data_IF_278554776810
#
_entry.id   IF_278554776810
#
_cell.length_a   1.000
_cell.length_b   1.000
_cell.length_c   1.000
_cell.angle_alpha   90.00
_cell.angle_beta   90.00
_cell.angle_gamma   90.00
#
_symmetry.space_group_name_H-M   'P 1'
#
loop_
_entity.id
_entity.type
_entity.pdbx_description
1 polymer ?
#
# COMPACT_ATOMS: atom_id res chain seq x y z
N UNK A 1 -19.16 11.88 8.67
CA UNK A 1 -18.81 13.17 7.59
C UNK A 1 -19.36 12.24 6.62
N UNK A 2 -19.72 13.30 5.98
CA UNK A 2 -20.47 12.29 4.36
C UNK A 2 -19.12 12.00 3.22
N UNK A 3 -19.04 11.26 2.16
CA UNK A 3 -17.87 11.08 1.42
C UNK A 3 -18.46 11.96 0.08
N UNK A 4 -17.71 12.98 -0.07
CA UNK A 4 -18.02 14.02 -1.33
C UNK A 4 -16.61 14.74 -1.69
N UNK A 5 -15.98 14.33 -3.00
CA UNK A 5 -14.78 15.24 -3.52
C UNK A 5 -13.72 15.71 -2.65
N UNK A 6 -12.65 14.95 -2.61
CA UNK A 6 -11.34 15.51 -2.56
C UNK A 6 -10.46 14.94 -1.26
N UNK A 7 -10.57 13.42 -0.75
CA UNK A 7 -9.91 13.42 0.23
C UNK A 7 -8.10 11.84 0.08
N UNK A 8 -9.12 11.34 -1.01
CA UNK A 8 -8.58 10.15 -2.19
C UNK A 8 -7.10 10.98 -2.67
N UNK A 9 -7.09 12.34 -2.65
CA UNK A 9 -6.16 13.33 -3.31
C UNK A 9 -4.00 13.08 -2.69
N UNK A 10 -4.57 12.60 -0.89
CA UNK A 10 -3.60 12.75 -0.84
C UNK A 10 -2.31 11.73 -0.75
N UNK A 11 -2.10 11.23 -1.65
CA UNK A 11 -0.95 10.02 -1.98
C UNK A 11 0.02 10.34 -3.19
N UNK A 12 -0.45 11.04 -3.97
CA UNK A 12 0.46 11.68 -5.14
C UNK A 12 1.59 12.18 -4.41
N UNK A 13 2.77 11.88 -3.60
CA UNK A 13 3.53 12.04 -3.68
C UNK A 13 4.23 11.73 -2.18
N UNK A 14 5.53 10.96 -2.67
CA UNK A 14 6.46 10.99 -3.67
C UNK A 14 6.76 9.63 -4.10
N UNK A 15 6.35 9.07 -5.51
CA UNK A 15 6.57 8.13 -6.62
C UNK A 15 7.45 8.85 -7.52
N UNK A 16 7.63 9.99 -7.35
CA UNK A 16 8.57 11.61 -8.10
C UNK A 16 9.82 11.62 -7.84
N UNK A 17 10.60 10.90 -7.16
CA UNK A 17 12.53 10.29 -7.46
C UNK A 17 12.83 9.28 -7.92
N UNK A 18 13.67 9.96 -8.64
CA UNK A 18 14.51 9.25 -9.95
C UNK A 18 15.30 8.16 -9.06
N UNK A 19 15.51 8.33 -7.71
CA UNK A 19 15.77 7.24 -6.79
C UNK A 19 15.16 6.60 -5.83
N UNK A 20 14.14 6.75 -5.86
CA UNK A 20 13.47 6.50 -4.61
C UNK A 20 12.92 4.82 -4.94
N UNK A 21 13.12 3.96 -4.44
CA UNK A 21 12.94 2.82 -3.94
C UNK A 21 11.65 2.18 -3.74
N UNK A 22 11.36 1.12 -3.14
CA UNK A 22 10.16 0.71 -2.77
C UNK A 22 9.04 1.44 -1.87
N UNK A 23 7.98 1.87 -2.10
CA UNK A 23 6.80 2.57 -1.27
C UNK A 23 5.88 1.58 -1.24
N UNK A 24 5.67 1.35 0.18
CA UNK A 24 4.13 0.15 0.15
C UNK A 24 3.07 1.22 0.91
N UNK A 25 2.00 0.79 0.31
CA UNK A 25 0.84 1.78 0.42
C UNK A 25 -0.10 0.42 1.17
N UNK A 26 -0.74 0.77 2.17
CA UNK A 26 -1.41 -0.02 3.07
C UNK A 26 -3.34 0.46 2.91
N UNK A 27 -4.34 0.11 2.43
CA UNK A 27 -5.59 0.50 2.74
C UNK A 27 -6.79 -0.55 3.07
N UNK A 28 -7.63 0.33 3.72
CA UNK A 28 -8.41 -0.79 4.39
C UNK A 28 -9.22 -0.97 3.68
N UNK A 29 -9.71 -0.97 1.72
CA UNK A 29 -10.97 -1.30 1.68
C UNK A 29 -10.15 -2.25 0.02
N UNK A 30 -10.93 -2.96 -0.34
CA UNK A 30 -10.58 -3.61 -1.80
C UNK A 30 -10.78 -2.76 -2.80
N UNK A 31 -11.74 -2.04 -2.61
CA UNK A 31 -12.44 -1.09 -3.73
C UNK A 31 -11.00 0.13 -4.25
N UNK A 32 -10.83 0.49 -2.74
CA UNK A 32 -9.85 1.73 -3.13
C UNK A 32 -8.33 0.75 -3.30
N UNK A 33 -8.15 -0.49 -3.21
CA UNK A 33 -6.94 -0.91 -3.65
C UNK A 33 -6.73 -0.77 -5.24
N UNK A 34 -8.09 -1.21 -6.04
CA UNK A 34 -8.15 -1.79 -7.36
C UNK A 34 -8.18 -0.29 -8.40
N UNK A 35 -9.01 0.36 -7.50
CA UNK A 35 -8.55 2.36 -7.98
C UNK A 35 -7.39 2.73 -7.79
N UNK A 36 -6.43 2.60 -6.80
CA UNK A 36 -5.04 3.27 -6.54
C UNK A 36 -4.38 2.05 -7.68
N UNK A 37 -4.02 1.16 -7.72
CA UNK A 37 -3.49 0.51 -8.53
C UNK A 37 -3.97 0.98 -10.14
N UNK A 38 -4.63 1.19 -10.34
CA UNK A 38 -5.34 1.45 -11.78
C UNK A 38 -4.91 2.74 -11.95
N UNK A 39 -5.12 3.84 -11.18
CA UNK A 39 -4.66 5.11 -11.40
C UNK A 39 -3.09 5.80 -11.25
N UNK A 40 -2.09 4.70 -10.80
CA UNK A 40 -1.04 4.55 -10.90
C UNK A 40 -0.11 4.32 -12.03
N UNK A 41 -1.16 2.91 -12.49
CA UNK A 41 -0.43 2.39 -13.76
C UNK A 41 -0.87 3.09 -15.13
N UNK A 42 -2.08 4.13 -14.63
CA UNK A 42 -2.32 4.95 -16.12
C UNK A 42 -1.24 5.99 -15.82
N UNK A 43 -1.18 6.22 -14.96
CA UNK A 43 -0.20 7.41 -14.66
C UNK A 43 1.40 6.71 -14.89
N UNK A 44 1.49 5.63 -15.78
CA UNK A 44 3.31 5.44 -16.12
C UNK A 44 3.64 4.79 -14.75
N UNK A 45 3.59 4.70 -13.35
CA UNK A 45 3.89 4.47 -12.51
C UNK A 45 3.96 2.65 -12.23
N UNK A 46 5.66 2.20 -11.73
CA UNK A 46 5.34 0.42 -11.66
C UNK A 46 4.72 0.55 -10.80
N UNK A 47 3.45 -0.21 -10.45
CA UNK A 47 2.44 -0.63 -9.76
C UNK A 47 1.98 -1.91 -9.58
N UNK A 48 1.96 -2.50 -8.13
CA UNK A 48 1.25 -3.55 -8.25
C UNK A 48 0.62 -4.37 -6.69
N UNK A 49 -0.84 -4.84 -7.00
CA UNK A 49 -0.73 -5.44 -5.77
C UNK A 49 -0.04 -6.46 -4.90
N UNK A 50 0.71 -6.24 -3.66
CA UNK A 50 1.01 -7.59 -3.39
C UNK A 50 -0.08 -8.66 -2.77
N UNK A 51 0.14 -10.01 -3.31
CA UNK A 51 -0.38 -10.97 -3.14
C UNK A 51 0.89 -12.58 -2.68
N UNK A 52 0.27 -13.73 -2.45
CA UNK A 52 1.60 -14.52 -1.81
C UNK A 52 1.99 -14.97 -2.67
N UNK A 53 2.09 -15.00 -3.62
CA UNK A 53 2.82 -15.49 -5.20
C UNK A 53 4.03 -14.28 -5.36
N UNK A 54 4.21 -13.25 -4.60
CA UNK A 54 4.92 -11.88 -4.77
C UNK A 54 5.67 -12.12 -3.71
N UNK A 55 6.33 -13.23 -3.08
CA UNK A 55 6.86 -13.47 -1.78
C UNK A 55 8.36 -12.75 -1.84
N UNK A 56 8.71 -12.56 -3.30
CA UNK A 56 10.51 -12.24 -3.33
C UNK A 56 9.92 -10.61 -4.62
N UNK A 57 11.19 -10.13 -3.97
CA UNK A 57 11.41 -8.57 -4.52
C UNK A 57 12.03 -9.13 -6.10
N UNK A 58 12.59 -10.02 -6.28
CA UNK A 58 12.34 -9.98 -7.91
C UNK A 58 11.49 -10.66 -8.54
N UNK A 59 10.56 -11.29 -7.94
CA UNK A 59 8.47 -11.54 -8.43
C UNK A 59 8.46 -10.24 -8.30
N UNK A 60 8.88 -8.83 -7.60
CA UNK A 60 7.66 -8.10 -8.09
C UNK A 60 8.29 -7.02 -9.29
N UNK A 61 9.85 -7.26 -9.82
CA UNK A 61 10.60 -6.84 -10.46
C UNK A 61 11.31 -4.91 -10.54
N UNK A 62 10.66 -4.15 -10.94
CA UNK A 62 11.12 -2.87 -10.86
C UNK A 62 9.82 -2.09 -10.14
N UNK A 63 8.99 -2.78 -9.73
CA UNK A 63 7.26 -1.98 -8.78
C UNK A 63 8.20 -0.73 -8.00
N UNK A 64 7.69 0.44 -8.17
CA UNK A 64 8.14 1.56 -7.16
C UNK A 64 6.98 1.31 -5.92
N UNK A 65 5.58 1.14 -6.23
CA UNK A 65 4.95 1.13 -5.62
C UNK A 65 4.38 -0.43 -5.54
N UNK A 66 4.17 -0.95 -4.41
CA UNK A 66 3.04 -1.95 -3.87
C UNK A 66 2.12 -1.67 -2.75
N UNK A 67 0.76 -1.83 -3.28
CA UNK A 67 -0.52 -1.61 -2.35
C UNK A 67 -0.68 -2.48 -1.87
N UNK A 68 -0.93 -2.87 -0.64
CA UNK A 68 -1.23 -4.05 0.19
C UNK A 68 -2.73 -3.72 1.22
N UNK A 69 -3.51 -4.44 1.14
CA UNK A 69 -4.84 -4.73 2.21
C UNK A 69 -4.56 -5.02 3.18
N UNK A 70 -5.04 -3.90 4.29
CA UNK A 70 -5.11 -4.10 5.58
C UNK A 70 -4.96 -5.87 6.46
N UNK A 71 -6.41 -6.30 5.50
CA UNK A 71 -6.31 -8.22 5.51
C UNK A 71 -4.58 -8.70 5.04
N UNK A 72 -3.94 -8.23 4.63
CA UNK A 72 -2.84 -8.94 4.46
C UNK A 72 -1.61 -9.07 5.65
N UNK A 73 -1.80 -7.53 6.84
CA UNK A 73 -0.94 -7.58 7.40
C UNK A 73 -1.25 -8.71 8.15
N UNK A 74 -2.27 -9.27 9.00
CA UNK A 74 -2.37 -10.53 9.41
C UNK A 74 -1.27 -12.26 8.74
N UNK A 75 -1.23 -11.88 7.72
CA UNK A 75 -0.26 -12.73 6.55
C UNK A 75 1.39 -12.82 7.14
N UNK A 76 1.78 -13.95 7.66
CA UNK A 76 2.95 -14.25 7.68
C UNK A 76 4.08 -14.67 7.13
N UNK A 77 3.69 -14.55 5.66
CA UNK A 77 4.28 -14.20 4.23
C UNK A 77 4.40 -12.43 4.10
N UNK A 78 3.16 -11.87 3.91
CA UNK A 78 2.91 -10.48 4.13
C UNK A 78 4.60 -9.93 4.79
N UNK A 79 4.06 -10.35 6.31
CA UNK A 79 5.44 -9.84 6.65
C UNK A 79 7.02 -10.21 7.04
N UNK A 80 7.08 -11.40 6.57
CA UNK A 80 7.91 -11.81 6.43
C UNK A 80 8.85 -10.99 5.09
N UNK A 81 7.93 -10.96 4.15
CA UNK A 81 8.58 -10.21 2.98
C UNK A 81 8.50 -8.61 3.07
N UNK A 82 7.74 -7.90 3.89
CA UNK A 82 8.10 -6.81 4.15
C UNK A 82 9.31 -6.18 5.34
N UNK A 83 9.65 -7.65 5.78
CA UNK A 83 11.11 -7.60 7.02
C UNK A 83 12.12 -7.57 6.32
N UNK A 84 11.96 -8.39 4.99
CA UNK A 84 13.09 -8.60 4.10
C UNK A 84 13.30 -7.39 3.12
N UNK A 85 12.59 -7.20 2.78
CA UNK A 85 12.26 -6.01 1.98
C UNK A 85 13.04 -4.01 3.06
N UNK A 86 12.81 -4.12 4.07
CA UNK A 86 13.42 -3.39 4.86
C UNK A 86 14.58 -3.65 5.31
N UNK A 87 15.27 -4.65 5.80
CA UNK A 87 16.37 -5.47 5.89
C UNK A 87 17.25 -5.26 4.65
N UNK A 88 16.88 -5.40 3.65
CA UNK A 88 17.99 -5.21 2.37
C UNK A 88 18.24 -3.59 1.83
N UNK A 89 17.44 -2.91 2.99
CA UNK A 89 17.32 -1.26 2.34
C UNK A 89 16.64 -1.11 1.19
N UNK A 90 15.66 -1.37 1.06
CA UNK A 90 14.94 -1.42 -0.52
C UNK A 90 13.48 -0.86 0.06
N UNK A 91 12.91 -0.99 1.22
CA UNK A 91 11.65 -0.06 1.76
C UNK A 91 12.25 1.17 2.33
N UNK A 92 11.89 2.46 1.35
CA UNK A 92 11.97 3.46 1.54
C UNK A 92 10.56 3.91 2.58
N UNK A 93 9.54 3.81 2.16
CA UNK A 93 8.23 4.11 2.92
C UNK A 93 7.57 3.35 3.22
N UNK A 94 6.46 3.22 3.98
CA UNK A 94 4.98 2.76 4.24
C UNK A 94 4.08 4.15 4.85
N UNK A 95 3.13 3.99 3.89
CA UNK A 95 2.10 4.81 3.66
C UNK A 95 0.64 4.24 3.77
N UNK A 96 -0.52 4.62 4.98
CA UNK A 96 -1.26 3.64 5.38
C UNK A 96 -2.26 4.83 4.70
N UNK A 97 -3.39 4.40 3.95
CA UNK A 97 -5.09 5.47 3.40
C UNK A 97 -5.66 5.23 4.35
N UNK A 98 -6.71 6.32 4.88
CA UNK A 98 -8.01 6.50 5.67
C UNK A 98 -7.75 5.50 7.03
N UNK A 99 -6.51 5.98 7.66
CA UNK A 99 -6.18 5.68 9.05
C UNK A 99 -7.17 6.05 10.12
N UNK A 100 -8.20 7.08 9.94
CA UNK A 100 -8.85 7.59 10.37
C UNK A 100 -10.34 6.41 10.64
N UNK A 101 -10.54 4.89 9.86
CA UNK A 101 -11.02 4.45 9.45
C UNK A 101 -10.90 3.32 11.08
N UNK A 102 -9.53 2.72 11.27
CA UNK A 102 -9.24 1.86 12.30
C UNK A 102 -9.31 2.76 13.69
N UNK A 103 -9.58 4.08 13.83
CA UNK A 103 -10.19 4.23 15.14
C UNK A 103 -11.76 4.24 15.11
N UNK A 104 -12.78 4.66 14.44
CA UNK A 104 -13.80 4.59 14.58
C UNK A 104 -14.32 3.22 14.81
N UNK A 105 -13.24 2.16 14.23
CA UNK A 105 -13.71 0.11 14.58
C UNK A 105 -13.28 -0.22 15.25
N UNK A 106 -12.23 0.58 15.94
CA UNK A 106 -11.82 -0.10 17.17
C UNK A 106 -13.25 0.89 18.92
N UNK A 107 -13.66 1.81 18.20
CA UNK A 107 -14.69 1.83 19.04
C UNK A 107 -15.55 1.15 18.84
N UNK A 108 -16.17 0.58 18.07
CA UNK A 108 -17.91 0.08 17.38
C UNK A 108 -17.34 -1.50 18.08
N UNK A 109 -16.15 -2.01 18.27
CA UNK A 109 -15.92 -3.02 18.47
C UNK A 109 -15.52 -3.40 20.15
N UNK A 110 -15.72 -2.26 20.83
CA UNK A 110 -15.77 -2.24 22.44
C UNK A 110 -17.20 -2.03 23.01
N UNK A 111 -18.30 -2.08 22.19
CA UNK A 111 -19.88 -1.81 22.76
C UNK A 111 -20.67 -3.11 22.23
#
# INVERSE_FOLDING_TARGET
MPTGAGKSTVFTVPATFREAKLTLVIVPLAALLDDMVDRCQKLGIRTCQWSDTTQDRRSLGSAEIVVAGTWTSKNDAFRTWVKKVSLDGWLDRIVIDEATYYTHKQHSDLR
#
